data_IF_689459826450
#
_entry.id   IF_689459826450
#
_cell.length_a   1.000
_cell.length_b   1.000
_cell.length_c   1.000
_cell.angle_alpha   90.00
_cell.angle_beta   90.00
_cell.angle_gamma   90.00
#
_symmetry.space_group_name_H-M   'P 1'
#
loop_
_entity.id
_entity.type
_entity.pdbx_description
1 polymer ?
#
# COMPACT_ATOMS: atom_id res chain seq x y z
N UNK A 1 -3.19 -24.07 15.21
CA UNK A 1 -2.21 -23.98 13.87
C UNK A 1 -2.25 -22.30 13.53
N UNK A 2 -1.49 -21.92 13.91
CA UNK A 2 -1.52 -19.90 13.53
C UNK A 2 -1.19 -19.90 11.78
N UNK A 3 -2.20 -19.41 11.54
CA UNK A 3 -2.27 -19.01 9.71
C UNK A 3 -1.17 -17.84 10.12
N UNK A 4 -0.22 -18.20 9.33
CA UNK A 4 0.63 -17.09 8.70
C UNK A 4 0.08 -15.93 7.79
N UNK A 5 -0.08 -15.35 8.06
CA UNK A 5 -0.29 -13.92 7.36
C UNK A 5 0.39 -12.57 7.15
N UNK A 6 0.57 -11.43 6.25
CA UNK A 6 0.89 -10.57 6.12
C UNK A 6 -0.31 -9.38 6.60
N UNK A 7 0.42 -7.97 6.18
CA UNK A 7 -0.22 -7.30 6.06
C UNK A 7 0.30 -6.24 5.10
N UNK A 8 -0.69 -5.67 4.24
CA UNK A 8 -0.17 -4.45 3.33
C UNK A 8 -0.95 -3.05 3.72
N UNK A 9 -0.28 -1.92 3.91
CA UNK A 9 -0.55 -0.92 4.85
C UNK A 9 -0.26 -0.02 3.85
N UNK A 10 -0.79 1.02 3.61
CA UNK A 10 -1.07 2.44 2.64
C UNK A 10 -1.23 3.83 3.29
N UNK A 11 -0.33 4.63 3.09
CA UNK A 11 -0.86 6.34 3.92
C UNK A 11 -0.63 7.24 2.31
N UNK A 12 -2.37 7.29 2.03
CA UNK A 12 -1.88 8.91 0.65
C UNK A 12 -1.84 10.01 1.53
N UNK A 13 -0.95 10.74 1.11
CA UNK A 13 -0.41 12.22 1.44
C UNK A 13 -0.92 13.18 0.23
N UNK A 14 -1.59 14.56 0.93
CA UNK A 14 -1.47 15.33 -0.47
C UNK A 14 -0.27 16.55 -0.55
N UNK A 15 -0.03 17.44 -1.43
CA UNK A 15 1.07 17.89 -1.86
C UNK A 15 1.42 18.92 -0.16
N UNK A 16 0.63 18.61 0.80
CA UNK A 16 0.90 19.72 2.01
C UNK A 16 1.65 18.62 2.99
N UNK A 17 1.39 17.51 2.53
CA UNK A 17 1.45 16.14 3.49
C UNK A 17 0.32 16.19 4.58
N UNK A 18 -0.89 16.70 4.40
CA UNK A 18 -1.72 16.31 5.11
C UNK A 18 -2.10 14.83 4.37
N UNK A 19 -2.82 13.73 5.44
CA UNK A 19 -3.29 12.81 5.13
C UNK A 19 -4.48 12.60 4.39
N UNK A 20 -4.76 12.22 3.39
CA UNK A 20 -5.88 12.30 2.74
C UNK A 20 -6.95 10.91 2.47
N UNK A 21 -6.36 9.71 2.71
CA UNK A 21 -6.79 8.43 2.91
C UNK A 21 -5.77 7.21 3.36
N UNK A 22 -5.99 6.30 3.86
CA UNK A 22 -5.00 5.31 4.49
C UNK A 22 -6.01 3.57 4.40
N UNK A 23 -5.01 2.78 3.34
CA UNK A 23 -5.72 1.58 3.99
C UNK A 23 -4.86 0.21 4.10
N UNK A 24 -5.58 -0.61 4.81
CA UNK A 24 -4.57 -1.76 5.90
C UNK A 24 -5.49 -3.07 4.84
N UNK A 25 -5.12 -3.97 4.69
CA UNK A 25 -5.64 -5.50 4.37
C UNK A 25 -4.42 -6.56 4.66
N UNK A 26 -5.28 -7.27 4.93
CA UNK A 26 -4.88 -8.54 6.13
C UNK A 26 -4.87 -9.76 4.30
N UNK A 27 -3.38 -10.07 3.96
CA UNK A 27 -3.18 -10.68 3.12
C UNK A 27 -2.70 -12.55 3.44
N UNK A 28 -3.86 -13.25 3.67
CA UNK A 28 -3.53 -14.97 4.30
C UNK A 28 -2.66 -15.26 3.20
N UNK A 29 -2.62 -15.16 2.07
CA UNK A 29 -1.94 -15.93 1.02
C UNK A 29 -0.76 -15.43 0.35
N UNK A 30 -0.03 -14.32 0.34
CA UNK A 30 1.29 -13.55 0.28
C UNK A 30 2.01 -13.44 1.42
N UNK A 31 2.92 -14.04 1.74
CA UNK A 31 3.73 -13.91 3.25
C UNK A 31 5.14 -13.50 3.16
N UNK A 32 5.32 -13.38 1.56
CA UNK A 32 6.82 -12.07 1.47
C UNK A 32 6.81 -10.81 1.84
N UNK A 33 7.92 -10.44 2.74
CA UNK A 33 7.94 -8.92 2.18
C UNK A 33 7.68 -8.67 1.40
N UNK A 34 8.39 -8.91 0.56
CA UNK A 34 8.65 -8.37 -1.10
C UNK A 34 7.08 -8.37 -1.81
N UNK A 35 6.27 -9.60 -1.55
CA UNK A 35 5.11 -9.72 -2.19
C UNK A 35 4.24 -8.71 -1.67
N UNK A 36 4.28 -8.36 -0.20
CA UNK A 36 3.02 -7.60 0.36
C UNK A 36 3.45 -6.17 -0.47
N UNK A 37 4.79 -6.01 -0.39
CA UNK A 37 5.17 -4.71 -0.79
C UNK A 37 4.48 -4.08 -2.29
N UNK A 38 4.87 -5.14 -2.89
CA UNK A 38 4.27 -5.36 -4.22
C UNK A 38 2.91 -5.04 -4.59
N UNK A 39 2.07 -5.82 -3.74
CA UNK A 39 0.75 -5.59 -3.28
C UNK A 39 0.51 -4.31 -2.58
N UNK A 40 1.10 -3.50 -1.62
CA UNK A 40 0.92 -2.38 -1.08
C UNK A 40 1.04 -1.22 -2.17
N UNK A 41 1.98 -1.26 -3.21
CA UNK A 41 2.05 -0.52 -4.42
C UNK A 41 1.09 -0.53 -5.01
N UNK A 42 0.62 -1.63 -5.35
CA UNK A 42 -0.60 -1.71 -6.61
C UNK A 42 -1.74 -0.69 -6.22
N UNK A 43 -2.41 -1.24 -4.61
CA UNK A 43 -2.75 -0.53 -4.09
C UNK A 43 -2.57 0.73 -3.56
N UNK A 44 -1.98 1.60 -3.69
CA UNK A 44 -1.60 2.21 -3.57
C UNK A 44 -1.81 3.41 -4.70
N UNK A 45 -1.58 2.94 -6.26
CA UNK A 45 -1.59 2.65 -7.53
C UNK A 45 -3.58 3.48 -8.07
N UNK A 46 -4.04 1.93 -7.34
CA UNK A 46 -5.27 2.09 -7.39
C UNK A 46 -6.25 3.02 -6.63
N UNK A 47 -6.24 3.30 -5.63
CA UNK A 47 -6.71 4.12 -4.37
C UNK A 47 -6.37 5.87 -5.29
N UNK A 48 -5.36 5.72 -5.37
CA UNK A 48 -5.09 7.19 -6.25
C UNK A 48 -5.62 7.04 -7.43
N UNK A 49 -5.37 6.41 -8.45
CA UNK A 49 -6.59 6.55 -9.26
C UNK A 49 -7.84 6.91 -8.89
N UNK A 50 -8.05 5.90 -7.64
CA UNK A 50 -9.95 5.88 -7.11
C UNK A 50 -9.87 7.50 -6.86
N UNK A 51 -9.68 8.13 -6.68
CA UNK A 51 -9.17 9.59 -5.86
C UNK A 51 -8.87 10.82 -6.98
N UNK A 52 -8.82 10.44 -8.21
CA UNK A 52 -9.11 11.15 -9.39
C UNK A 52 -7.03 12.08 -10.09
N UNK A 53 -6.08 11.25 -8.98
CA UNK A 53 -5.04 11.76 -8.52
C UNK A 53 -4.45 11.39 -10.42
N UNK A 54 -3.55 12.59 -10.80
CA UNK A 54 -3.02 12.46 -12.32
C UNK A 54 -1.18 11.78 -12.07
N UNK A 55 -0.56 12.10 -10.75
CA UNK A 55 0.27 11.82 -10.56
C UNK A 55 0.14 11.24 -9.24
N UNK A 56 1.07 10.09 -9.09
CA UNK A 56 1.39 9.60 -7.22
C UNK A 56 2.68 8.92 -6.93
N UNK A 57 3.45 9.58 -5.80
CA UNK A 57 4.70 9.03 -5.80
C UNK A 57 4.53 8.52 -4.10
N UNK A 58 5.14 6.87 -4.88
CA UNK A 58 5.29 5.90 -3.90
C UNK A 58 6.74 6.19 -3.19
N UNK A 59 6.21 5.99 -2.13
CA UNK A 59 7.30 5.92 -0.79
C UNK A 59 7.32 4.71 0.08
N UNK A 60 8.56 3.74 0.36
CA UNK A 60 8.14 2.18 0.57
C UNK A 60 10.04 2.38 1.76
N UNK A 61 9.56 1.31 2.01
CA UNK A 61 11.38 1.06 2.86
C UNK A 61 11.49 -0.11 2.02
N UNK A 62 11.11 -1.26 1.35
CA UNK A 62 11.87 -1.92 0.47
C UNK A 62 12.85 -1.61 -0.60
N UNK A 63 13.63 -2.45 -0.54
CA UNK A 63 14.62 -2.60 -1.60
C UNK A 63 14.13 -3.20 -2.49
N UNK A 64 13.37 -2.48 -3.45
CA UNK A 64 12.92 -2.92 -4.77
C UNK A 64 14.26 -3.43 -5.88
#
# INVERSE_FOLDING_TARGET
>A
MEKKSSCTEIVIRDGWGQVVSSRAIINCHVLTGFGTEALACLQAVSLGVDLGFRVVILKGDALL
#
